data_IF_303652409410
#
_entry.id   IF_303652409410
#
_cell.length_a   1.000
_cell.length_b   1.000
_cell.length_c   1.000
_cell.angle_alpha   90.00
_cell.angle_beta   90.00
_cell.angle_gamma   90.00
#
_symmetry.space_group_name_H-M   'P 1'
#
loop_
_entity.id
_entity.type
_entity.pdbx_description
1 polymer ?
#
# COMPACT_ATOMS: atom_id res chain seq x y z
N UNK A 1 6.29 -9.78 5.35
CA UNK A 1 5.16 -9.95 6.56
C UNK A 1 4.65 -11.01 6.88
N UNK A 2 4.37 -11.02 8.40
CA UNK A 2 4.49 -12.20 9.06
C UNK A 2 3.30 -12.24 10.04
N UNK A 3 2.17 -12.66 10.17
CA UNK A 3 0.82 -12.47 10.75
C UNK A 3 0.30 -11.55 10.66
N UNK A 4 -0.75 -11.19 9.55
CA UNK A 4 -2.04 -11.99 9.55
C UNK A 4 -3.09 -11.74 10.52
N UNK A 5 -3.25 -10.19 10.84
CA UNK A 5 -4.52 -9.49 10.98
C UNK A 5 -5.35 -9.16 9.98
N UNK A 6 -6.17 -10.79 9.67
CA UNK A 6 -7.16 -10.72 8.37
C UNK A 6 -7.76 -9.52 8.51
N UNK A 7 -8.20 -8.90 7.81
CA UNK A 7 -9.49 -7.51 8.01
C UNK A 7 -10.61 -8.20 8.90
N UNK A 8 -11.73 -7.96 9.59
CA UNK A 8 -12.46 -8.27 10.76
C UNK A 8 -13.49 -8.72 10.19
N UNK A 9 -13.69 -8.74 8.92
CA UNK A 9 -15.18 -9.01 8.35
C UNK A 9 -14.70 -10.20 7.66
N UNK A 10 -13.60 -10.42 7.10
CA UNK A 10 -13.10 -11.84 6.68
C UNK A 10 -13.60 -13.01 7.05
N UNK A 11 -13.60 -13.37 8.27
CA UNK A 11 -14.33 -14.16 8.75
C UNK A 11 -15.88 -14.78 8.68
N UNK A 12 -16.57 -13.64 8.64
CA UNK A 12 -18.01 -13.22 8.21
C UNK A 12 -18.54 -13.96 6.88
N UNK A 13 -17.48 -14.04 6.47
CA UNK A 13 -18.01 -15.12 4.40
C UNK A 13 -18.46 -16.09 4.41
N UNK A 14 -19.26 -17.02 5.65
CA UNK A 14 -20.25 -18.16 5.50
C UNK A 14 -21.29 -17.82 4.48
N UNK A 15 -21.39 -18.32 3.52
CA UNK A 15 -22.88 -18.42 3.60
C UNK A 15 -23.92 -18.61 4.56
N UNK A 16 -24.95 -17.33 4.41
CA UNK A 16 -25.85 -17.38 5.99
C UNK A 16 -26.72 -18.71 5.53
N UNK A 17 -27.21 -19.53 6.35
CA UNK A 17 -28.01 -20.27 6.39
C UNK A 17 -28.98 -19.87 6.29
N UNK A 18 -29.45 -19.96 4.88
CA UNK A 18 -30.94 -19.08 4.78
C UNK A 18 -32.23 -19.98 5.14
N UNK A 19 -32.44 -19.79 6.48
CA UNK A 19 -33.50 -20.62 6.90
C UNK A 19 -34.60 -20.30 6.27
N UNK A 20 -35.17 -20.92 5.50
CA UNK A 20 -36.38 -21.20 4.50
C UNK A 20 -37.72 -21.35 5.12
N UNK A 21 -37.36 -22.03 6.43
CA UNK A 21 -38.67 -22.13 6.72
C UNK A 21 -38.38 -23.01 8.42
N UNK A 22 -38.58 -22.67 9.85
CA UNK A 22 -38.55 -23.12 10.86
C UNK A 22 -38.69 -24.64 11.22
N UNK A 23 -39.79 -24.70 10.40
CA UNK A 23 -40.19 -26.20 10.19
C UNK A 23 -39.22 -27.28 9.45
N UNK A 24 -38.74 -26.55 8.27
CA UNK A 24 -37.22 -26.89 7.60
C UNK A 24 -36.40 -27.25 8.54
N UNK A 25 -36.07 -26.48 9.41
CA UNK A 25 -34.31 -25.88 10.27
C UNK A 25 -34.86 -27.62 11.00
N UNK A 26 -36.19 -27.64 11.69
CA UNK A 26 -36.45 -28.57 12.64
C UNK A 26 -36.08 -29.87 11.98
N UNK A 27 -36.52 -30.34 10.78
CA UNK A 27 -36.64 -31.61 10.02
C UNK A 27 -35.15 -31.78 9.72
N UNK A 28 -34.50 -30.63 9.41
CA UNK A 28 -32.88 -30.94 9.20
C UNK A 28 -32.07 -31.06 10.74
N UNK A 29 -32.53 -30.35 11.87
CA UNK A 29 -31.97 -31.18 12.83
C UNK A 29 -32.44 -32.27 13.63
N UNK A 30 -33.49 -32.94 13.47
CA UNK A 30 -33.87 -34.47 13.72
C UNK A 30 -33.52 -34.87 13.08
N UNK A 31 -33.77 -34.73 11.84
CA UNK A 31 -32.73 -35.78 11.04
C UNK A 31 -31.30 -36.22 10.64
N UNK A 32 -30.33 -35.22 11.09
CA UNK A 32 -29.08 -35.07 11.34
C UNK A 32 -28.74 -34.47 9.80
N UNK A 33 -29.24 -33.96 9.10
CA UNK A 33 -28.97 -33.39 7.73
C UNK A 33 -28.31 -31.89 8.20
N UNK A 34 -28.58 -31.31 8.86
CA UNK A 34 -27.63 -30.23 9.42
C UNK A 34 -26.86 -30.83 9.26
N UNK A 35 -25.10 -29.62 8.50
CA UNK A 35 -23.83 -29.88 8.59
C UNK A 35 -23.68 -29.02 10.27
N UNK A 36 -23.65 -29.98 11.54
CA UNK A 36 -22.73 -29.82 12.30
C UNK A 36 -21.69 -29.72 12.31
N UNK A 37 -21.27 -28.95 12.52
CA UNK A 37 -19.38 -29.01 12.78
C UNK A 37 -19.00 -29.74 13.56
N UNK A 38 -18.41 -31.19 12.85
CA UNK A 38 -17.95 -31.96 13.02
C UNK A 38 -16.49 -32.00 13.70
N UNK A 39 -16.22 -32.54 14.46
CA UNK A 39 -15.01 -32.61 15.29
C UNK A 39 -13.80 -32.40 13.82
N UNK A 40 -13.39 -31.48 13.45
CA UNK A 40 -11.80 -31.66 12.82
C UNK A 40 -11.33 -32.76 12.91
N UNK A 41 -11.46 -34.04 11.97
CA UNK A 41 -10.41 -34.66 11.78
C UNK A 41 -9.46 -33.78 10.74
N UNK A 42 -7.98 -34.26 10.79
CA UNK A 42 -7.42 -33.91 9.74
C UNK A 42 -7.11 -34.66 8.76
N UNK A 43 -7.72 -33.73 7.60
CA UNK A 43 -8.39 -34.71 6.50
C UNK A 43 -6.66 -35.02 5.35
N UNK A 44 -6.39 -35.63 5.41
CA UNK A 44 -5.26 -35.94 4.16
C UNK A 44 -4.85 -35.67 3.16
N UNK A 45 -6.06 -35.09 2.11
CA UNK A 45 -6.43 -34.48 1.36
C UNK A 45 -6.33 -33.16 0.94
N UNK A 46 -6.14 -32.32 2.43
CA UNK A 46 -5.60 -30.69 2.46
C UNK A 46 -4.39 -30.82 2.18
N UNK A 47 -3.59 -29.58 1.58
CA UNK A 47 -2.33 -29.35 1.24
C UNK A 47 -1.67 -29.32 2.44
N UNK A 48 -0.79 -29.87 2.21
CA UNK A 48 0.46 -30.01 3.80
C UNK A 48 1.46 -28.92 4.04
N UNK A 49 1.80 -28.05 2.79
CA UNK A 49 2.39 -26.39 3.00
C UNK A 49 1.36 -25.79 2.38
N UNK A 50 1.41 -23.99 2.88
CA UNK A 50 1.42 -23.26 2.17
C UNK A 50 2.19 -22.71 0.91
N UNK A 51 1.25 -22.97 -0.32
CA UNK A 51 2.41 -22.92 -1.45
C UNK A 51 1.67 -21.74 -2.04
N UNK A 52 2.22 -21.80 -3.97
CA UNK A 52 1.31 -20.77 -4.73
C UNK A 52 -0.32 -21.29 -5.01
N UNK A 53 -0.53 -22.87 -4.79
CA UNK A 53 -1.97 -22.98 -4.97
C UNK A 53 -2.51 -23.34 -3.84
N UNK A 54 -2.13 -23.12 -2.14
CA UNK A 54 -2.72 -23.16 -1.45
C UNK A 54 -3.15 -22.03 -0.73
N UNK A 55 -4.26 -22.00 0.16
CA UNK A 55 -4.44 -20.43 1.10
C UNK A 55 -4.76 -20.83 2.41
N UNK A 56 -4.52 -20.27 3.75
CA UNK A 56 -5.20 -20.34 4.90
C UNK A 56 -6.47 -20.23 4.87
N UNK A 57 -7.61 -20.90 5.07
CA UNK A 57 -8.88 -20.17 5.25
C UNK A 57 -9.08 -19.88 6.99
N UNK A 58 -9.42 -18.05 6.82
CA UNK A 58 -9.33 -17.36 7.96
C UNK A 58 -10.43 -17.89 9.22
N UNK A 59 -11.70 -18.79 8.49
CA UNK A 59 -12.82 -19.25 9.43
C UNK A 59 -12.03 -20.18 10.67
N UNK A 60 -11.37 -21.28 9.51
CA UNK A 60 -11.13 -22.75 10.64
C UNK A 60 -9.64 -22.76 10.25
N UNK A 61 -8.75 -21.95 9.81
CA UNK A 61 -6.93 -22.30 10.49
C UNK A 61 -6.44 -23.17 9.25
N UNK A 62 -6.93 -23.81 8.89
CA UNK A 62 -6.45 -24.92 7.82
C UNK A 62 -6.45 -24.47 6.41
N UNK A 63 -5.28 -25.57 5.58
CA UNK A 63 -4.86 -25.12 4.05
C UNK A 63 -6.13 -25.91 3.46
N UNK A 64 -6.50 -25.26 2.14
CA UNK A 64 -7.36 -25.18 1.45
C UNK A 64 -6.73 -24.93 -0.28
N UNK A 65 -7.04 -25.71 -1.13
CA UNK A 65 -6.27 -25.53 -2.44
C UNK A 65 -7.31 -24.05 -3.25
N UNK A 66 -6.55 -23.15 -3.89
CA UNK A 66 -6.79 -21.68 -4.42
C UNK A 66 -8.21 -22.17 -5.37
N UNK A 67 -7.84 -23.04 -5.97
CA UNK A 67 -9.02 -23.49 -6.94
C UNK A 67 -10.47 -23.81 -6.30
N UNK A 68 -10.61 -24.01 -4.96
CA UNK A 68 -11.71 -24.06 -4.69
C UNK A 68 -12.24 -22.65 -4.28
N UNK A 69 -14.12 -23.17 -4.54
CA UNK A 69 -14.40 -21.33 -3.94
C UNK A 69 -15.00 -21.36 -2.30
N UNK A 70 -15.20 -22.20 -1.87
CA UNK A 70 -15.22 -22.75 -0.57
C UNK A 70 -14.14 -23.75 0.03
N UNK A 71 -13.95 -23.04 1.55
CA UNK A 71 -13.15 -24.08 2.11
C UNK A 71 -14.59 -25.47 2.91
N UNK A 72 -13.64 -26.50 2.87
CA UNK A 72 -14.24 -27.52 3.27
C UNK A 72 -15.50 -27.53 5.16
N UNK A 73 -15.29 -25.84 5.51
CA UNK A 73 -15.80 -25.20 6.98
C UNK A 73 -16.79 -24.62 6.25
N UNK A 74 -17.18 -24.51 5.28
CA UNK A 74 -18.03 -23.72 4.47
C UNK A 74 -17.83 -21.87 3.98
N UNK A 75 -16.38 -21.74 4.55
CA UNK A 75 -16.14 -19.88 4.55
C UNK A 75 -15.89 -20.34 2.39
N UNK A 76 -16.50 -18.85 2.59
CA UNK A 76 -16.15 -18.43 0.86
C UNK A 76 -14.66 -17.73 0.95
N UNK A 77 -13.75 -18.91 0.34
CA UNK A 77 -12.44 -18.18 0.08
C UNK A 77 -12.04 -17.47 -0.95
N UNK A 78 -12.78 -17.38 -1.94
CA UNK A 78 -12.57 -16.35 -3.31
C UNK A 78 -12.71 -14.79 -2.79
N UNK A 79 -14.00 -14.26 -1.33
CA UNK A 79 -14.04 -13.49 -1.08
C UNK A 79 -12.85 -13.58 0.35
N UNK A 80 -12.58 -13.87 0.58
CA UNK A 80 -11.14 -13.89 1.55
C UNK A 80 -9.93 -13.34 0.65
N UNK A 81 -9.99 -13.77 -0.16
CA UNK A 81 -8.95 -13.43 -1.13
C UNK A 81 -9.10 -12.11 -1.93
N UNK A 82 -10.18 -11.60 -2.35
CA UNK A 82 -10.73 -10.36 -2.61
C UNK A 82 -10.99 -9.37 -1.64
N UNK A 83 -10.63 -9.28 -0.51
CA UNK A 83 -10.90 -8.95 1.02
C UNK A 83 -9.43 -7.92 0.95
N UNK A 84 -8.94 -9.94 1.20
CA UNK A 84 -6.83 -9.53 1.47
C UNK A 84 -6.14 -8.70 -0.01
N UNK A 85 -7.00 -8.75 -1.02
CA UNK A 85 -6.52 -8.05 -2.26
C UNK A 85 -6.86 -6.67 -1.75
N UNK A 86 -7.69 -5.85 -1.47
CA UNK A 86 -8.56 -4.34 -0.71
C UNK A 86 -7.35 -4.23 0.32
N UNK A 87 -7.42 -5.06 1.12
CA UNK A 87 -6.96 -4.78 2.36
C UNK A 87 -5.05 -4.31 1.89
N UNK A 88 -4.70 -5.02 0.86
CA UNK A 88 -3.60 -4.77 0.31
C UNK A 88 -3.11 -3.48 -0.20
N UNK A 89 -4.39 -3.61 -0.90
CA UNK A 89 -4.24 -1.93 -1.99
C UNK A 89 -4.34 -0.84 -1.05
N UNK A 90 -5.48 -0.76 -0.06
CA UNK A 90 -5.52 0.05 1.13
C UNK A 90 -4.27 -0.06 1.94
N UNK A 91 -3.00 -0.60 1.79
CA UNK A 91 -1.96 -0.58 2.50
C UNK A 91 -0.65 0.45 1.86
N UNK A 92 -1.33 -0.21 0.26
CA UNK A 92 -0.05 0.49 -0.56
C UNK A 92 -0.41 2.18 -0.53
N UNK A 93 -1.47 2.41 -0.80
CA UNK A 93 -1.76 3.93 -0.19
C UNK A 93 -1.74 4.29 0.63
N UNK A 94 -1.83 3.84 2.09
CA UNK A 94 -0.79 4.45 3.52
C UNK A 94 0.11 4.60 3.61
N UNK A 95 0.89 3.55 2.76
CA UNK A 95 2.53 3.30 2.60
C UNK A 95 3.05 4.29 1.76
N UNK A 96 2.52 5.14 0.57
CA UNK A 96 2.48 6.14 -0.18
C UNK A 96 2.21 7.27 0.73
N UNK A 97 0.96 7.68 1.08
CA UNK A 97 0.34 8.77 1.72
C UNK A 97 1.77 8.76 3.46
N UNK A 98 1.95 8.08 3.99
CA UNK A 98 3.22 8.15 5.05
C UNK A 98 4.33 8.78 4.64
N UNK A 99 4.84 8.10 3.15
CA UNK A 99 6.14 8.68 2.54
C UNK A 99 5.74 10.35 1.92
N UNK A 100 4.72 10.42 1.44
CA UNK A 100 4.45 12.08 0.94
C UNK A 100 4.30 12.74 2.36
N UNK A 101 3.87 12.81 3.43
CA UNK A 101 3.61 13.38 4.90
C UNK A 101 4.99 13.46 5.49
N UNK A 102 6.39 12.32 5.58
CA UNK A 102 7.13 12.23 5.76
C UNK A 102 8.38 13.20 4.83
N UNK A 103 8.51 13.49 3.68
CA UNK A 103 8.77 14.19 2.68
C UNK A 103 8.35 15.34 2.81
N UNK A 104 7.51 15.46 2.55
CA UNK A 104 6.81 17.26 3.01
C UNK A 104 7.33 17.95 4.19
N UNK A 105 7.14 17.13 5.65
CA UNK A 105 7.79 17.43 6.66
C UNK A 105 9.24 17.70 6.29
N UNK A 106 10.17 17.37 5.74
CA UNK A 106 11.93 17.23 4.84
C UNK A 106 12.03 18.40 4.38
N UNK A 107 10.72 18.92 3.38
CA UNK A 107 11.16 19.73 2.31
C UNK A 107 10.48 21.16 2.28
N UNK A 108 9.49 21.28 4.01
CA UNK A 108 9.44 22.41 4.51
C UNK A 108 10.93 23.46 4.93
N UNK A 109 11.43 22.77 5.84
CA UNK A 109 12.68 23.83 5.66
C UNK A 109 13.44 23.76 4.62
N UNK A 110 13.99 23.20 3.66
CA UNK A 110 14.20 23.90 2.10
C UNK A 110 13.63 25.34 1.64
N UNK A 111 11.95 25.33 1.76
CA UNK A 111 11.46 26.24 1.35
C UNK A 111 12.28 27.59 2.18
N UNK A 112 12.59 27.62 3.07
CA UNK A 112 13.10 28.76 3.98
C UNK A 112 14.49 29.12 3.12
N UNK A 113 15.17 27.83 3.43
CA UNK A 113 16.51 28.16 2.51
C UNK A 113 16.36 29.10 1.54
N UNK A 114 15.27 28.33 0.38
CA UNK A 114 15.25 28.90 -0.54
C UNK A 114 15.01 30.48 -0.59
N UNK A 115 14.13 30.65 0.40
CA UNK A 115 13.88 32.08 0.24
C UNK A 115 14.90 32.99 1.08
N UNK A 116 15.66 32.70 1.60
CA UNK A 116 17.30 33.56 2.12
C UNK A 116 18.36 33.50 1.10
N UNK A 117 17.91 33.07 -0.19
CA UNK A 117 18.80 32.76 -1.51
C UNK A 117 17.77 33.63 -2.23
N UNK A 118 16.80 33.74 -2.34
CA UNK A 118 15.79 34.84 -3.33
C UNK A 118 16.55 36.48 -3.11
N UNK A 119 16.84 37.51 -2.15
CA UNK A 119 17.20 38.24 -1.97
C UNK A 119 18.53 38.72 -2.73
N UNK A 120 19.29 37.30 -3.15
CA UNK A 120 20.65 37.47 -3.59
C UNK A 120 20.38 37.08 -4.80
N UNK A 121 18.84 37.04 -5.70
CA UNK A 121 18.99 36.60 -6.55
C UNK A 121 18.24 37.68 -7.24
N UNK A 122 17.22 38.31 -6.66
CA UNK A 122 16.16 38.96 -7.05
C UNK A 122 16.92 40.36 -7.11
N UNK A 123 17.59 40.66 -6.20
CA UNK A 123 18.42 42.40 -5.53
C UNK A 123 19.22 42.74 -6.83
N UNK A 124 20.25 41.69 -7.53
CA UNK A 124 20.73 42.24 -8.22
C UNK A 124 19.92 42.04 -9.72
N UNK A 125 18.81 41.60 -9.83
CA UNK A 125 18.03 41.46 -11.07
C UNK A 125 17.15 42.96 -11.45
N UNK A 126 17.15 43.47 -9.71
CA UNK A 126 16.30 44.57 -10.28
C UNK A 126 17.54 45.76 -9.91
N UNK A 127 18.34 45.62 -9.78
CA UNK A 127 19.74 46.56 -9.73
C UNK A 127 20.48 46.97 -11.40
N UNK A 128 20.48 45.88 -12.03
CA UNK A 128 20.57 45.32 -13.12
C UNK A 128 19.35 45.97 -14.34
N UNK A 129 17.99 45.66 -14.20
CA UNK A 129 16.95 46.58 -14.96
C UNK A 129 16.98 48.20 -14.71
N UNK A 130 17.01 48.55 -13.37
CA UNK A 130 16.35 49.78 -13.40
C UNK A 130 17.65 50.83 -12.80
N UNK A 131 18.94 50.05 -12.75
CA UNK A 131 19.93 51.67 -12.49
C UNK A 131 21.32 51.08 -12.67
N UNK A 132 21.26 50.25 -13.58
CA UNK A 132 22.94 50.08 -14.49
C UNK A 132 22.77 50.62 -15.79
N UNK A 133 23.68 51.50 -15.93
CA UNK A 133 23.75 52.54 -17.32
C UNK A 133 24.49 51.59 -17.45
N UNK A 134 25.54 50.32 -17.42
CA UNK A 134 26.68 49.47 -18.28
C UNK A 134 26.53 48.36 -17.07
N UNK A 135 27.30 47.35 -17.97
CA UNK A 135 26.87 45.81 -17.85
C UNK A 135 28.11 45.66 -17.26
N UNK A 136 28.36 45.38 -15.69
CA UNK A 136 29.37 45.40 -14.81
C UNK A 136 29.10 44.43 -14.06
N UNK A 137 30.05 43.55 -13.60
CA UNK A 137 30.65 42.76 -13.21
C UNK A 137 29.81 41.81 -11.50
N UNK A 138 29.91 43.17 -11.11
CA UNK A 138 29.50 43.26 -9.45
C UNK A 138 28.16 42.56 -9.21
N UNK A 139 27.03 42.67 -10.02
CA UNK A 139 25.68 42.29 -9.90
C UNK A 139 26.05 41.20 -9.91
N UNK A 140 26.78 40.82 -11.07
CA UNK A 140 26.88 39.23 -11.60
C UNK A 140 27.70 38.26 -9.69
N UNK A 141 28.34 38.97 -9.34
CA UNK A 141 29.09 38.52 -8.26
C UNK A 141 28.23 38.73 -7.02
N UNK A 142 27.07 39.24 -6.80
CA UNK A 142 26.22 39.28 -5.85
C UNK A 142 25.21 38.28 -6.18
N UNK A 143 24.64 37.26 -7.46
CA UNK A 143 24.07 36.36 -7.53
C UNK A 143 24.87 35.01 -7.14
N UNK A 144 26.08 34.95 -7.35
CA UNK A 144 26.71 33.52 -7.21
C UNK A 144 26.51 33.00 -5.79
N UNK A 145 26.09 33.40 -5.06
CA UNK A 145 25.61 32.77 -3.49
C UNK A 145 24.47 32.52 -3.50
N UNK A 146 23.13 33.28 -4.74
CA UNK A 146 21.73 32.71 -4.54
C UNK A 146 21.39 31.54 -5.35
N UNK A 147 22.81 31.94 -6.66
CA UNK A 147 22.50 30.29 -7.35
C UNK A 147 23.09 29.19 -6.70
N UNK A 148 23.98 29.36 -5.94
CA UNK A 148 24.78 27.64 -4.70
C UNK A 148 23.83 27.78 -4.04
N UNK A 149 23.30 28.61 -3.39
CA UNK A 149 22.16 28.08 -2.09
C UNK A 149 20.68 27.62 -3.33
N UNK A 150 20.17 28.03 -4.52
CA UNK A 150 19.43 27.42 -4.85
C UNK A 150 19.30 25.82 -5.37
N UNK A 151 21.05 26.03 -6.59
CA UNK A 151 21.17 25.13 -6.70
C UNK A 151 21.33 23.27 -5.54
N UNK A 152 21.79 23.60 -4.40
CA UNK A 152 21.96 22.94 -3.46
C UNK A 152 20.58 22.46 -3.10
N UNK A 153 19.62 23.62 -3.07
CA UNK A 153 18.18 23.57 -2.44
C UNK A 153 17.55 22.27 -3.58
N UNK A 154 17.69 22.58 -4.63
CA UNK A 154 17.31 22.02 -6.02
C UNK A 154 17.63 20.44 -6.15
N UNK A 155 19.05 20.24 -5.75
CA UNK A 155 19.68 18.84 -5.68
C UNK A 155 18.77 17.86 -4.53
N UNK A 156 18.84 18.51 -3.53
CA UNK A 156 18.16 18.28 -2.41
C UNK A 156 16.49 17.84 -2.35
N UNK A 157 15.76 18.55 -3.08
CA UNK A 157 14.61 18.38 -3.59
C UNK A 157 14.16 17.28 -4.49
N UNK A 158 15.10 17.11 -5.52
CA UNK A 158 15.06 16.12 -6.22
C UNK A 158 15.66 14.62 -5.91
N UNK A 159 16.15 14.91 -5.22
CA UNK A 159 16.86 13.15 -4.18
C UNK A 159 15.70 13.01 -3.16
N UNK A 160 14.82 13.88 -2.41
CA UNK A 160 13.64 13.61 -1.17
C UNK A 160 12.48 12.97 -2.08
N UNK A 161 12.51 14.10 -3.27
CA UNK A 161 11.35 13.67 -4.60
C UNK A 161 11.11 12.45 -5.16
N UNK A 162 12.55 11.70 -5.31
CA UNK A 162 12.79 10.36 -6.07
C UNK A 162 12.20 9.26 -5.55
N UNK A 163 12.01 9.16 -4.46
CA UNK A 163 11.23 7.80 -3.94
C UNK A 163 9.83 8.01 -3.83
N UNK A 164 9.22 9.42 -4.27
CA UNK A 164 7.71 9.68 -3.84
C UNK A 164 7.29 9.61 -5.57
N UNK A 165 8.43 10.15 -6.35
CA UNK A 165 7.60 9.67 -8.06
C UNK A 165 7.78 8.29 -8.35
N UNK A 166 8.91 7.14 -7.41
CA UNK A 166 8.81 5.82 -7.73
C UNK A 166 7.72 5.16 -6.99
N UNK A 167 7.28 5.86 -5.96
CA UNK A 167 5.84 5.49 -5.30
C UNK A 167 4.40 5.56 -6.62
N UNK A 168 4.64 6.90 -6.56
CA UNK A 168 3.36 7.29 -6.95
C UNK A 168 3.00 6.38 -8.74
N UNK A 169 4.89 6.29 -9.34
CA UNK A 169 4.36 5.15 -10.45
C UNK A 169 4.29 3.87 -9.91
N UNK A 170 4.95 3.43 -8.94
CA UNK A 170 3.82 2.08 -8.51
C UNK A 170 2.65 2.03 -8.50
N UNK A 171 2.30 3.29 -7.58
CA UNK A 171 0.14 3.05 -7.39
C UNK A 171 -0.53 3.31 -9.34
N UNK A 172 0.10 4.01 -10.00
CA UNK A 172 0.04 3.80 -11.27
C UNK A 172 0.06 2.81 -12.40
N UNK A 173 1.05 1.58 -12.25
CA UNK A 173 1.03 1.02 -12.92
C UNK A 173 0.86 -0.66 -11.47
N UNK A 174 0.35 -0.53 -10.43
CA UNK A 174 0.04 -2.06 -9.61
C UNK A 174 -0.63 -2.49 -10.54
N UNK A 175 -0.67 -3.86 -10.43
CA UNK A 175 -1.79 -5.30 -11.16
C UNK A 175 -2.35 -6.25 -10.05
N UNK A 176 -2.92 -6.84 -10.46
CA UNK A 176 -3.75 -7.87 -9.64
C UNK A 176 -2.42 -8.83 -9.29
N UNK A 177 -1.54 -9.37 -10.77
CA UNK A 177 -0.23 -10.29 -10.55
C UNK A 177 1.15 -9.70 -9.80
N UNK A 178 0.89 -8.43 -9.65
CA UNK A 178 1.59 -7.41 -8.78
C UNK A 178 1.56 -7.70 -7.43
N UNK A 179 0.08 -8.52 -6.90
CA UNK A 179 -0.25 -8.91 -5.76
C UNK A 179 0.01 -10.26 -5.39
N UNK A 180 -0.28 -10.98 -6.40
CA UNK A 180 0.05 -12.39 -6.29
C UNK A 180 1.25 -13.17 -6.31
N UNK A 181 2.32 -12.46 -6.85
CA UNK A 181 3.55 -12.07 -6.86
C UNK A 181 4.58 -11.74 -5.23
N UNK A 182 3.59 -10.86 -4.71
CA UNK A 182 4.45 -10.35 -3.19
C UNK A 182 3.67 -11.42 -2.34
N UNK A 183 2.39 -11.77 -2.42
CA UNK A 183 2.02 -12.96 -1.54
C UNK A 183 2.47 -14.09 -1.86
N UNK A 184 3.40 -14.29 -2.50
CA UNK A 184 3.93 -15.74 -3.16
C UNK A 184 5.31 -16.02 -2.93
N UNK A 185 6.36 -14.79 -3.00
CA UNK A 185 7.51 -14.57 -2.78
C UNK A 185 7.74 -13.87 -1.93
N UNK A 186 6.93 -13.14 -0.75
CA UNK A 186 7.19 -12.08 0.07
C UNK A 186 7.94 -11.00 -0.03
N UNK A 187 7.67 -10.45 -1.43
CA UNK A 187 9.26 -9.37 -1.75
C UNK A 187 8.24 -8.08 -1.37
N UNK A 188 9.27 -7.13 -0.57
CA UNK A 188 9.33 -6.00 0.12
C UNK A 188 8.78 -5.17 -1.41
N UNK A 189 7.88 -4.33 -1.42
CA UNK A 189 7.13 -3.55 -1.97
C UNK A 189 7.73 -2.24 -1.89
N UNK A 190 8.32 -1.93 -1.13
CA UNK A 190 9.45 -0.52 -1.26
C UNK A 190 10.51 -1.16 -0.34
N UNK A 191 11.87 -1.02 -1.57
CA UNK A 191 13.34 -0.95 -0.69
C UNK A 191 13.11 0.39 0.09
N UNK A 192 13.51 0.54 1.05
CA UNK A 192 13.68 1.83 2.21
C UNK A 192 14.68 1.42 2.29
#
# INVERSE_FOLDING_TARGET
MSNTDLPANVHVLRPRKVSLSEKLDLFLDEHGLDLKEAAKQPDPSRPKSINGNALVCASCGEAEYLTRDYCRCGHYLRGQLEDEYLAWENQVYDDHNKLADAIALKIKPLRYLFAIGLPFLVGPMLYLNFWADSFTLYPLLWMAPGILISGIVALTEKVLTRPLEASAHFLNTYSIETFIDQRFFQLKVIDQ
#
